data_IF_529431200337
#
_entry.id   IF_529431200337
#
_cell.length_a   1.000
_cell.length_b   1.000
_cell.length_c   1.000
_cell.angle_alpha   90.00
_cell.angle_beta   90.00
_cell.angle_gamma   90.00
#
_symmetry.space_group_name_H-M   'P 1'
#
loop_
_entity.id
_entity.type
_entity.pdbx_description
1 polymer ?
#
# COMPACT_ATOMS: atom_id res chain seq x y z
N UNK A 1 -21.32 -5.98 10.12
CA UNK A 1 -19.99 -5.57 10.18
C UNK A 1 -19.35 -4.98 9.19
N UNK A 2 -18.17 -3.96 9.94
CA UNK A 2 -17.70 -3.16 8.89
C UNK A 2 -16.54 -2.98 7.99
N UNK A 3 -16.98 -2.08 6.44
CA UNK A 3 -16.02 -2.76 5.60
C UNK A 3 -14.68 -2.73 5.34
N UNK A 4 -14.11 -3.48 5.72
CA UNK A 4 -12.40 -3.38 5.63
C UNK A 4 -11.32 -3.02 4.46
N UNK A 5 -11.31 -1.83 4.48
CA UNK A 5 -10.12 -1.12 3.43
C UNK A 5 -8.78 -1.36 4.08
N UNK A 6 -7.67 -2.41 3.21
CA UNK A 6 -6.88 -1.65 3.33
C UNK A 6 -5.64 -1.21 2.57
N UNK A 7 -5.10 -0.68 3.13
CA UNK A 7 -3.95 0.43 2.44
C UNK A 7 -2.25 -0.26 2.32
N UNK A 8 -1.82 -0.58 1.43
CA UNK A 8 -0.64 -0.58 1.36
C UNK A 8 0.72 0.54 1.08
N UNK A 9 1.63 0.37 1.40
CA UNK A 9 2.57 0.83 0.66
C UNK A 9 3.65 0.88 1.79
N UNK A 10 4.95 2.47 1.31
CA UNK A 10 6.07 2.60 2.05
C UNK A 10 5.56 3.43 3.21
N UNK A 11 6.76 4.36 3.64
CA UNK A 11 6.32 5.28 4.79
C UNK A 11 5.48 6.66 4.48
N UNK A 12 5.36 6.72 3.03
CA UNK A 12 4.23 7.50 2.98
C UNK A 12 2.59 7.32 2.98
N UNK A 13 2.52 5.99 2.75
CA UNK A 13 0.82 5.13 3.44
C UNK A 13 1.53 5.63 5.01
N UNK A 14 2.47 5.05 5.74
CA UNK A 14 2.83 4.74 7.12
C UNK A 14 2.53 6.25 7.80
N UNK A 15 2.64 7.55 7.03
CA UNK A 15 2.44 8.67 7.34
C UNK A 15 4.04 9.14 8.05
N UNK A 16 4.86 8.31 7.74
CA UNK A 16 6.45 8.92 8.43
C UNK A 16 6.22 10.68 8.24
N UNK A 17 7.00 11.05 9.82
CA UNK A 17 7.41 12.85 10.08
C UNK A 17 6.00 13.64 9.44
N UNK A 18 4.81 13.27 9.38
CA UNK A 18 3.43 13.99 9.47
C UNK A 18 3.03 13.85 11.28
N UNK A 19 3.81 14.04 11.73
CA UNK A 19 2.98 14.47 13.61
C UNK A 19 1.53 15.58 13.43
N UNK A 20 1.38 15.87 12.59
CA UNK A 20 0.27 16.93 12.54
C UNK A 20 -1.14 15.83 12.57
N UNK A 21 -1.23 15.07 11.69
CA UNK A 21 -2.09 13.76 11.69
C UNK A 21 -1.95 12.57 11.10
N UNK A 22 -0.64 12.02 10.90
CA UNK A 22 -0.06 10.39 10.99
C UNK A 22 -0.11 10.43 9.59
N UNK A 23 -0.06 11.19 8.48
CA UNK A 23 -0.41 11.05 6.90
C UNK A 23 -1.29 10.69 6.02
N UNK A 24 -1.68 11.06 4.96
CA UNK A 24 -2.74 11.05 4.25
C UNK A 24 -3.38 9.91 4.38
N UNK A 25 -3.09 8.29 4.62
CA UNK A 25 -3.80 7.32 5.10
C UNK A 25 -4.67 7.77 6.26
N UNK A 26 -4.39 8.49 7.52
CA UNK A 26 -5.02 8.17 8.69
C UNK A 26 -5.95 9.44 8.68
N UNK A 27 -5.57 10.57 7.51
CA UNK A 27 -6.55 11.59 7.68
C UNK A 27 -7.88 10.86 6.66
N UNK A 28 -7.60 10.45 5.37
CA UNK A 28 -8.66 9.89 4.89
C UNK A 28 -9.53 8.66 6.05
N UNK A 29 -8.71 8.31 6.99
CA UNK A 29 -9.61 7.22 7.59
C UNK A 29 -10.81 7.88 8.61
N UNK A 30 -10.48 9.21 9.37
CA UNK A 30 -10.91 10.41 9.86
C UNK A 30 -11.70 10.98 9.15
N UNK A 31 -11.80 11.04 7.68
CA UNK A 31 -12.51 11.40 6.58
C UNK A 31 -14.02 10.24 6.54
N UNK A 32 -13.32 9.07 6.08
CA UNK A 32 -14.48 8.38 6.18
C UNK A 32 -15.07 7.63 7.15
N UNK A 33 -14.83 7.77 8.31
CA UNK A 33 -15.24 7.30 9.87
C UNK A 33 -15.99 8.80 10.11
N UNK A 34 -15.99 10.14 9.86
CA UNK A 34 -16.85 11.41 9.47
C UNK A 34 -17.83 11.36 8.97
N UNK A 35 -18.20 10.37 8.14
CA UNK A 35 -19.27 10.53 6.62
C UNK A 35 -19.79 9.32 6.54
N UNK A 36 -19.05 8.52 7.07
CA UNK A 36 -19.45 6.92 7.08
C UNK A 36 -19.98 6.19 8.53
N UNK A 37 -19.50 7.24 9.26
CA UNK A 37 -19.05 6.40 10.79
C UNK A 37 -18.85 5.10 11.20
N UNK A 38 -18.86 3.99 11.66
CA UNK A 38 -18.42 2.85 12.16
C UNK A 38 -18.67 1.32 10.55
N UNK A 39 -19.00 2.23 9.50
CA UNK A 39 -19.51 1.18 8.47
C UNK A 39 -18.50 0.55 7.89
N UNK A 40 -17.47 1.58 7.78
CA UNK A 40 -15.78 1.48 7.11
C UNK A 40 -14.84 1.29 8.31
N UNK A 41 -13.90 0.68 7.79
CA UNK A 41 -12.86 0.90 8.84
C UNK A 41 -11.51 0.42 7.71
N UNK A 42 -10.67 1.50 7.90
CA UNK A 42 -9.02 1.71 7.21
C UNK A 42 -7.59 1.09 7.84
N UNK A 43 -7.44 0.24 7.61
CA UNK A 43 -6.31 -0.64 8.02
C UNK A 43 -4.65 0.18 7.14
N UNK A 44 -3.91 0.89 8.02
CA UNK A 44 -3.12 1.48 7.53
C UNK A 44 -1.66 0.14 7.75
N UNK A 45 -1.24 -0.59 6.10
CA UNK A 45 -0.08 -1.37 6.34
C UNK A 45 0.95 -0.81 5.75
N UNK A 46 1.27 0.60 5.94
CA UNK A 46 2.93 1.42 5.57
C UNK A 46 3.88 0.60 6.34
N UNK A 47 4.86 0.71 5.10
CA UNK A 47 6.75 0.42 6.07
C UNK A 47 7.31 1.44 5.63
N UNK A 48 8.51 1.68 6.10
CA UNK A 48 9.71 2.57 5.72
C UNK A 48 10.18 1.77 5.03
N UNK A 49 10.42 2.29 3.72
CA UNK A 49 11.57 2.01 2.78
C UNK A 49 11.15 0.56 2.42
N UNK A 50 10.03 0.59 2.06
CA UNK A 50 8.99 -0.70 1.37
C UNK A 50 9.36 -0.61 -0.13
N UNK A 51 9.62 -1.71 -0.89
CA UNK A 51 9.54 -1.91 -2.12
C UNK A 51 8.67 -2.34 -2.60
N UNK A 52 8.07 -2.64 -3.84
CA UNK A 52 7.48 -3.33 -4.48
C UNK A 52 7.68 -5.32 -3.93
N UNK A 53 8.54 -5.45 -3.83
CA UNK A 53 9.51 -6.87 -4.04
C UNK A 53 9.26 -7.08 -2.26
N UNK A 54 9.59 -6.12 -1.32
CA UNK A 54 9.10 -6.30 -0.07
C UNK A 54 7.58 -6.43 0.14
N UNK A 55 6.97 -5.69 -0.26
CA UNK A 55 4.94 -5.68 -0.34
C UNK A 55 5.15 -6.95 -0.70
N UNK A 56 5.29 -7.23 -1.31
CA UNK A 56 4.62 -8.75 -1.95
C UNK A 56 4.86 -9.85 -0.73
N UNK A 57 5.96 -10.20 0.18
CA UNK A 57 6.86 -10.99 0.64
C UNK A 57 5.75 -11.37 2.29
N UNK A 58 5.54 -9.76 2.02
CA UNK A 58 4.44 -9.12 3.67
C UNK A 58 2.55 -9.63 3.59
N UNK A 59 2.45 -9.34 2.02
CA UNK A 59 0.99 -8.87 1.53
C UNK A 59 -0.13 -10.15 1.88
N UNK A 60 0.23 -11.28 1.67
CA UNK A 60 -0.77 -12.52 1.78
C UNK A 60 -1.11 -12.54 2.79
N UNK A 61 -0.23 -12.56 4.00
CA UNK A 61 -0.50 -12.55 5.80
C UNK A 61 -1.56 -11.85 5.89
N UNK A 62 -1.38 -10.80 5.35
CA UNK A 62 -2.17 -9.21 6.09
C UNK A 62 -3.50 -9.61 5.41
N UNK A 63 -3.63 -9.91 4.27
CA UNK A 63 -4.43 -9.73 3.10
C UNK A 63 -6.09 -10.97 3.88
N UNK A 64 -4.91 -12.30 4.54
CA UNK A 64 -5.34 -13.53 4.87
C UNK A 64 -6.43 -13.21 6.42
N UNK A 65 -5.69 -12.33 7.16
CA UNK A 65 -5.52 -11.86 8.71
C UNK A 65 -6.84 -10.66 8.76
N UNK A 66 -7.34 -10.06 7.41
CA UNK A 66 -8.14 -8.55 7.61
C UNK A 66 -9.16 -9.22 6.50
N UNK A 67 -9.04 -9.75 5.51
CA UNK A 67 -10.06 -10.44 4.50
C UNK A 67 -10.69 -9.06 4.51
N UNK A 68 -10.01 -8.24 3.86
CA UNK A 68 -10.51 -6.80 2.59
C UNK A 68 -11.34 -6.79 1.82
N UNK A 69 -12.58 -5.41 1.87
CA UNK A 69 -13.35 -5.33 0.98
C UNK A 69 -12.79 -4.80 -0.37
N UNK A 70 -12.02 -3.82 0.19
CA UNK A 70 -11.09 -2.61 -1.11
C UNK A 70 -9.31 -2.66 -0.61
N UNK A 71 -8.81 -2.98 -1.29
CA UNK A 71 -7.26 -2.69 -1.37
C UNK A 71 -6.86 -1.30 -1.89
N UNK A 72 -6.03 -1.09 -1.30
CA UNK A 72 -5.01 0.45 -1.91
C UNK A 72 -3.84 0.18 -1.92
N UNK A 73 -3.00 0.38 -2.95
CA UNK A 73 -1.63 0.32 -3.42
C UNK A 73 -1.14 1.77 -3.40
N UNK A 74 -0.21 1.95 -2.87
CA UNK A 74 0.46 3.39 -3.17
C UNK A 74 2.00 2.64 -2.53
N UNK A 75 2.75 2.14 -3.66
CA UNK A 75 4.10 1.30 -3.86
C UNK A 75 4.93 1.62 -5.31
N UNK A 76 6.23 1.99 -4.50
CA UNK A 76 7.30 1.96 -5.88
C UNK A 76 8.55 3.18 -6.27
N UNK A 77 8.08 4.17 -5.10
CA UNK A 77 9.38 5.38 -4.63
C UNK A 77 10.56 4.69 -4.53
N UNK A 78 10.45 4.07 -3.90
CA UNK A 78 11.75 3.16 -3.05
C UNK A 78 12.01 2.04 -4.62
N UNK A 79 11.67 1.70 -5.06
CA UNK A 79 11.71 0.72 -6.70
C UNK A 79 12.38 2.15 -7.36
N UNK A 80 12.06 2.93 -7.28
CA UNK A 80 12.88 3.99 -8.89
C UNK A 80 13.64 4.81 -8.12
N UNK A 81 14.12 4.33 -6.49
CA UNK A 81 16.04 5.26 -6.24
C UNK A 81 16.78 4.56 -7.46
N UNK A 82 17.27 6.10 -7.80
CA UNK A 82 18.54 5.75 -8.72
C UNK A 82 19.94 5.74 -8.43
N UNK A 83 20.77 4.72 -8.71
CA UNK A 83 21.85 4.68 -7.90
C UNK A 83 22.94 5.41 -9.09
N UNK A 84 23.13 6.51 -9.03
CA UNK A 84 24.56 7.36 -9.97
C UNK A 84 25.73 6.33 -10.90
N UNK A 85 26.09 5.40 -9.75
CA UNK A 85 27.48 4.87 -9.72
C UNK A 85 27.08 3.60 -10.57
N UNK A 86 25.54 3.13 -10.65
CA UNK A 86 25.44 2.17 -11.20
C UNK A 86 25.04 2.18 -12.36
N UNK A 87 23.91 3.42 -12.82
CA UNK A 87 23.24 4.15 -13.30
C UNK A 87 21.55 3.11 -14.01
N UNK A 88 21.40 2.41 -12.76
CA UNK A 88 20.13 1.74 -12.51
C UNK A 88 19.44 2.32 -11.33
N UNK A 89 17.99 1.69 -11.42
CA UNK A 89 17.45 2.19 -10.17
C UNK A 89 17.33 1.16 -9.52
N UNK A 90 17.11 1.33 -7.92
CA UNK A 90 17.22 -0.06 -7.07
C UNK A 90 16.37 -1.19 -7.36
N UNK A 91 15.59 -1.24 -7.84
CA UNK A 91 14.45 -2.08 -8.76
C UNK A 91 14.22 -2.11 -10.07
N UNK A 92 15.06 -3.36 -11.23
CA UNK A 92 15.05 -2.85 -12.68
C UNK A 92 13.30 -2.83 -13.12
N UNK A 93 12.92 -2.00 -13.88
CA UNK A 93 11.63 -1.82 -14.39
C UNK A 93 10.69 -3.24 -14.76
N UNK A 94 11.55 -3.94 -15.18
CA UNK A 94 10.84 -5.38 -15.71
C UNK A 94 10.79 -6.14 -14.08
N UNK A 95 11.22 -5.97 -13.04
CA UNK A 95 11.04 -6.55 -11.73
C UNK A 95 10.00 -5.85 -10.89
N UNK A 96 10.04 -4.29 -11.39
CA UNK A 96 8.92 -3.47 -10.91
C UNK A 96 7.71 -4.20 -11.72
N UNK A 97 7.45 -4.23 -12.90
CA UNK A 97 6.30 -4.91 -13.37
C UNK A 97 5.67 -6.33 -12.94
N UNK A 98 7.07 -6.90 -13.10
CA UNK A 98 6.45 -8.01 -12.61
C UNK A 98 6.14 -8.20 -11.15
N UNK A 99 6.92 -7.41 -10.04
CA UNK A 99 6.22 -7.50 -8.97
C UNK A 99 4.69 -7.11 -8.89
N UNK A 100 4.35 -6.01 -9.32
CA UNK A 100 2.92 -5.43 -9.41
C UNK A 100 2.04 -6.44 -10.13
N UNK A 101 2.45 -7.29 -11.08
CA UNK A 101 1.33 -8.17 -11.58
C UNK A 101 1.22 -9.88 -10.20
N UNK A 102 2.17 -9.84 -9.84
CA UNK A 102 2.18 -11.04 -8.35
C UNK A 102 1.56 -10.41 -7.34
N UNK A 103 1.50 -8.99 -7.10
CA UNK A 103 1.13 -8.60 -6.38
C UNK A 103 -0.60 -8.52 -6.53
N UNK A 104 -0.87 -7.75 -7.84
CA UNK A 104 -2.71 -7.67 -8.53
C UNK A 104 -3.43 -9.37 -8.07
N UNK A 105 -2.44 -10.49 -8.62
CA UNK A 105 -2.74 -11.36 -9.09
C UNK A 105 -2.99 -12.41 -7.04
N UNK A 106 -2.07 -11.84 -6.21
CA UNK A 106 -2.39 -12.32 -4.81
C UNK A 106 -3.51 -11.60 -4.40
N UNK A 107 -3.89 -10.16 -4.69
CA UNK A 107 -4.89 -9.23 -3.84
C UNK A 107 -6.33 -9.90 -4.56
N UNK A 108 -6.26 -10.32 -5.63
CA UNK A 108 -7.60 -10.71 -6.62
C UNK A 108 -7.77 -11.69 -5.94
N UNK A 109 -7.14 -12.36 -5.22
CA UNK A 109 -7.80 -13.78 -4.20
C UNK A 109 -9.03 -13.46 -3.33
N UNK A 110 -8.85 -12.34 -2.77
CA UNK A 110 -9.22 -11.75 -1.72
C UNK A 110 -10.68 -10.59 -1.96
N UNK A 111 -9.86 -9.92 -3.14
CA UNK A 111 -10.92 -9.01 -3.60
C UNK A 111 -11.08 -8.78 -4.94
N UNK A 112 -12.03 -8.25 -5.65
CA UNK A 112 -11.73 -7.89 -7.26
C UNK A 112 -11.49 -6.02 -6.95
N UNK A 113 -11.58 -5.63 -5.94
CA UNK A 113 -11.82 -3.88 -5.94
C UNK A 113 -10.28 -3.49 -5.21
N UNK A 114 -9.38 -2.87 -6.38
CA UNK A 114 -7.85 -2.86 -6.14
C UNK A 114 -8.13 -1.35 -6.65
N UNK A 115 -6.87 -0.64 -5.87
CA UNK A 115 -6.94 0.59 -6.16
C UNK A 115 -5.55 0.69 -6.40
N UNK A 116 -4.75 1.21 -7.48
CA UNK A 116 -3.61 1.89 -7.51
C UNK A 116 -3.52 3.22 -7.60
N UNK A 117 -2.98 3.75 -6.60
CA UNK A 117 -2.62 5.54 -6.33
C UNK A 117 -1.46 6.23 -7.34
N UNK A 118 -0.31 5.05 -7.74
CA UNK A 118 0.61 5.17 -8.07
C UNK A 118 1.68 5.30 -7.33
N UNK A 119 3.28 6.09 -7.72
CA UNK A 119 4.28 5.98 -6.89
C UNK A 119 4.08 7.18 -5.88
N UNK A 120 3.97 7.17 -4.43
CA UNK A 120 3.60 7.98 -4.40
C UNK A 120 4.87 8.71 -3.16
#
# INVERSE_FOLDING_TARGET
MSKRICVFGDSIVWGAFDDEKGGWTNRLKKYIESIYSTKYSIYNFGVDGDTTKLLFQRLNKKLQSICPKIVIIAEGINDSLFYQNIQENYIDINDFKNNLTKILTVIKKFTPKVIFIGLT
#
